data_IF_038045431868
#
_entry.id   IF_038045431868
#
_cell.length_a   1.000
_cell.length_b   1.000
_cell.length_c   1.000
_cell.angle_alpha   90.00
_cell.angle_beta   90.00
_cell.angle_gamma   90.00
#
_symmetry.space_group_name_H-M   'P 1'
#
loop_
_entity.id
_entity.type
_entity.pdbx_description
1 polymer ?
#
# COMPACT_ATOMS: atom_id res chain seq x y z
N UNK A 1 -17.75 -25.99 25.00
CA UNK A 1 -17.64 -24.76 23.73
C UNK A 1 -17.14 -23.99 24.77
N UNK A 2 -15.76 -22.99 24.75
CA UNK A 2 -15.45 -22.24 26.39
C UNK A 2 -15.15 -20.51 25.16
N UNK A 3 -16.37 -20.19 25.49
CA UNK A 3 -15.87 -18.52 25.26
C UNK A 3 -14.42 -18.36 26.11
N UNK A 4 -13.75 -17.21 25.36
CA UNK A 4 -12.83 -16.97 26.53
C UNK A 4 -13.18 -15.49 26.44
N UNK A 5 -13.16 -14.81 27.94
CA UNK A 5 -13.52 -13.19 27.83
C UNK A 5 -12.49 -12.27 27.74
N UNK A 6 -13.08 -11.12 27.09
CA UNK A 6 -11.99 -9.69 26.82
C UNK A 6 -11.96 -9.56 28.68
N UNK A 7 -10.45 -9.55 28.98
CA UNK A 7 -9.99 -8.86 30.01
C UNK A 7 -10.06 -7.36 29.75
N UNK A 8 -10.19 -6.91 30.68
CA UNK A 8 -10.32 -4.86 30.86
C UNK A 8 -9.27 -4.42 31.33
N UNK A 9 -8.14 -5.27 31.69
CA UNK A 9 -6.92 -4.61 31.78
C UNK A 9 -5.54 -4.51 30.53
N UNK A 10 -5.51 -3.60 30.30
CA UNK A 10 -4.36 -3.04 28.95
C UNK A 10 -2.86 -4.26 29.21
N UNK A 11 -2.69 -5.00 29.65
CA UNK A 11 -1.99 -6.00 29.82
C UNK A 11 -1.78 -7.37 28.56
N UNK A 12 -1.23 -6.75 27.45
CA UNK A 12 -0.85 -7.91 26.34
C UNK A 12 -0.73 -9.24 26.81
N UNK A 13 -1.30 -10.64 26.76
CA UNK A 13 -0.55 -11.81 26.91
C UNK A 13 0.59 -11.85 26.33
N UNK A 14 2.01 -12.56 26.93
CA UNK A 14 3.25 -12.68 27.24
C UNK A 14 3.99 -14.10 25.99
N UNK A 15 3.65 -13.53 24.76
CA UNK A 15 4.02 -13.91 23.75
C UNK A 15 3.17 -14.30 22.49
N UNK A 16 2.26 -12.89 22.59
CA UNK A 16 1.93 -12.37 21.15
C UNK A 16 2.80 -11.59 20.18
N UNK A 17 2.99 -11.57 19.24
CA UNK A 17 3.91 -10.72 18.47
C UNK A 17 3.53 -9.52 18.51
N UNK A 18 4.78 -8.57 18.80
CA UNK A 18 4.37 -7.06 18.84
C UNK A 18 3.17 -6.40 18.16
N UNK A 19 2.43 -5.81 18.39
CA UNK A 19 1.99 -4.61 17.81
C UNK A 19 2.86 -4.54 16.32
N UNK A 20 2.94 -4.57 15.19
CA UNK A 20 3.66 -3.75 14.11
C UNK A 20 3.69 -2.34 14.29
N UNK A 21 4.20 -1.77 14.72
CA UNK A 21 4.61 -0.30 14.17
C UNK A 21 5.28 -0.04 12.81
N UNK A 22 4.09 -0.35 12.30
CA UNK A 22 3.93 0.22 10.44
C UNK A 22 3.89 1.73 10.52
N UNK A 23 4.67 2.37 10.96
CA UNK A 23 4.76 3.78 10.79
C UNK A 23 4.92 3.71 9.06
N UNK A 24 3.95 3.71 8.75
CA UNK A 24 3.43 4.12 6.95
C UNK A 24 3.59 5.61 6.98
N UNK A 25 4.90 5.90 6.97
CA UNK A 25 5.34 7.22 6.65
C UNK A 25 4.51 7.59 5.79
N UNK A 26 4.16 9.15 6.22
CA UNK A 26 2.99 9.60 5.22
C UNK A 26 3.22 9.95 3.98
N UNK A 27 4.25 9.49 3.42
CA UNK A 27 5.23 10.23 2.05
C UNK A 27 4.37 8.91 1.05
N UNK A 28 3.92 7.43 0.96
CA UNK A 28 3.66 6.59 0.42
C UNK A 28 2.34 6.89 -0.18
N UNK A 29 1.22 6.74 0.56
CA UNK A 29 -0.13 7.19 0.24
C UNK A 29 -0.37 8.03 -0.36
N UNK A 30 0.09 8.93 0.26
CA UNK A 30 0.39 10.47 -0.55
C UNK A 30 0.45 10.65 -1.28
N UNK A 31 1.47 10.01 -2.00
CA UNK A 31 2.03 10.28 -3.53
C UNK A 31 1.18 9.09 -4.38
N UNK A 32 0.57 8.42 -3.80
CA UNK A 32 -0.29 7.06 -4.40
C UNK A 32 -2.19 7.44 -4.80
N UNK A 33 -2.39 8.18 -4.41
CA UNK A 33 -3.69 8.58 -4.60
C UNK A 33 -3.77 10.10 -6.00
N UNK A 34 -2.71 10.13 -6.56
CA UNK A 34 -2.76 10.84 -7.89
C UNK A 34 -3.39 9.94 -9.32
N UNK A 35 -3.51 8.91 -8.80
CA UNK A 35 -3.63 8.05 -10.33
C UNK A 35 -5.61 8.13 -10.16
N UNK A 36 -6.19 7.80 -9.23
CA UNK A 36 -7.46 7.41 -8.74
C UNK A 36 -7.63 9.02 -8.84
N UNK A 37 -7.30 10.03 -8.57
CA UNK A 37 -7.70 11.61 -8.59
C UNK A 37 -7.37 11.79 -9.74
N UNK A 38 -6.48 11.94 -10.62
CA UNK A 38 -6.08 11.89 -12.00
C UNK A 38 -7.80 11.14 -12.79
N UNK A 39 -7.67 10.07 -12.95
CA UNK A 39 -9.28 9.54 -13.09
C UNK A 39 -10.44 10.78 -13.20
N UNK A 40 -9.99 10.79 -11.49
CA UNK A 40 -11.76 11.44 -11.21
C UNK A 40 -11.31 12.98 -11.01
N UNK A 41 -10.53 13.46 -11.47
CA UNK A 41 -10.20 14.76 -11.64
C UNK A 41 -10.74 15.19 -13.31
N UNK A 42 -10.22 14.01 -14.38
CA UNK A 42 -10.79 14.69 -15.22
C UNK A 42 -11.83 14.72 -15.49
N UNK A 43 -12.61 13.41 -15.27
CA UNK A 43 -14.12 13.59 -15.32
C UNK A 43 -14.94 15.29 -14.55
N UNK A 44 -14.16 15.62 -13.81
CA UNK A 44 -14.82 16.78 -12.52
C UNK A 44 -14.35 18.23 -13.44
N UNK A 45 -12.70 18.20 -14.01
CA UNK A 45 -12.62 19.14 -14.96
C UNK A 45 -13.63 19.34 -15.66
N UNK A 46 -13.99 18.67 -16.32
CA UNK A 46 -15.57 19.09 -17.53
C UNK A 46 -16.44 19.41 -17.00
N UNK A 47 -16.55 19.32 -15.72
CA UNK A 47 -18.16 19.73 -14.78
C UNK A 47 -17.66 21.19 -13.97
N UNK A 48 -15.86 21.53 -13.65
CA UNK A 48 -15.44 22.46 -12.80
C UNK A 48 -15.96 22.28 -11.45
N UNK A 49 -15.79 20.66 -11.13
CA UNK A 49 -16.19 19.72 -9.62
C UNK A 49 -15.40 19.77 -9.25
N UNK A 50 -13.56 20.08 -9.83
CA UNK A 50 -12.34 19.58 -8.84
C UNK A 50 -12.17 19.45 -7.39
N UNK A 51 -13.25 20.51 -6.64
CA UNK A 51 -13.41 20.57 -5.19
C UNK A 51 -13.53 19.44 -4.67
N UNK A 52 -14.46 18.31 -4.93
CA UNK A 52 -13.82 17.31 -4.17
C UNK A 52 -13.57 16.22 -4.14
N UNK A 53 -12.46 16.30 -5.50
CA UNK A 53 -11.59 15.51 -5.22
C UNK A 53 -10.25 15.64 -4.47
N UNK A 54 -10.35 17.08 -5.05
CA UNK A 54 -8.97 17.93 -3.90
C UNK A 54 -9.24 17.42 -2.54
N UNK A 55 -10.51 17.87 -2.22
CA UNK A 55 -10.80 17.87 -0.80
C UNK A 55 -10.73 16.45 -0.15
N UNK A 56 -11.07 15.35 -1.17
CA UNK A 56 -10.80 13.65 -0.22
C UNK A 56 -9.31 13.77 -0.46
N UNK A 57 -8.62 13.93 -1.31
CA UNK A 57 -6.84 13.91 -1.41
C UNK A 57 -5.99 14.56 -0.27
N UNK A 58 -6.60 15.78 -0.01
CA UNK A 58 -6.01 16.61 1.03
C UNK A 58 -6.62 16.07 2.65
N UNK A 59 -7.88 15.66 2.72
CA UNK A 59 -7.71 15.33 4.02
C UNK A 59 -7.29 13.72 4.63
N UNK A 60 -7.48 12.94 3.21
CA UNK A 60 -6.43 11.66 3.28
C UNK A 60 -5.07 11.76 3.58
N UNK A 61 -4.58 13.08 2.53
CA UNK A 61 -3.06 13.13 3.25
C UNK A 61 -2.82 13.58 4.55
N UNK A 62 -3.73 14.35 5.47
CA UNK A 62 -4.08 14.68 6.71
C UNK A 62 -4.47 14.04 7.63
N UNK A 63 -4.76 12.75 6.94
CA UNK A 63 -5.08 11.85 7.83
C UNK A 63 -6.52 11.95 8.51
N UNK A 64 -7.41 12.54 7.81
CA UNK A 64 -8.65 13.29 8.78
C UNK A 64 -9.83 12.72 7.71
N UNK A 65 -9.52 11.57 8.35
CA UNK A 65 -10.82 10.38 7.88
C UNK A 65 -12.27 10.63 7.66
N UNK A 66 -12.48 11.79 9.00
CA UNK A 66 -13.94 12.20 8.83
C UNK A 66 -13.91 13.40 7.77
N UNK A 67 -13.20 14.10 7.95
CA UNK A 67 -13.09 14.79 6.64
C UNK A 67 -12.90 14.36 5.04
N UNK A 68 -12.52 13.37 5.14
CA UNK A 68 -12.25 12.64 3.54
C UNK A 68 -13.61 11.88 3.66
N UNK A 69 -14.12 10.85 4.38
CA UNK A 69 -15.34 10.72 4.53
C UNK A 69 -16.92 11.20 3.92
N UNK A 70 -16.67 12.31 4.74
CA UNK A 70 -17.49 13.68 4.67
C UNK A 70 -17.69 13.96 3.07
N UNK A 71 -16.57 14.60 2.27
CA UNK A 71 -16.16 14.90 1.12
C UNK A 71 -16.68 13.32 -0.04
N UNK A 72 -16.05 12.34 0.49
CA UNK A 72 -16.38 11.41 -0.66
C UNK A 72 -18.37 10.80 -0.41
N UNK A 73 -19.00 11.71 0.62
CA UNK A 73 -20.10 11.17 0.61
C UNK A 73 -20.88 12.17 -0.11
N UNK A 74 -20.40 13.27 0.19
CA UNK A 74 -21.06 14.70 -0.45
C UNK A 74 -20.69 14.65 -2.01
N UNK A 75 -19.71 14.22 -2.38
CA UNK A 75 -19.22 13.28 -3.90
C UNK A 75 -20.28 12.38 -4.84
N UNK A 76 -20.31 11.83 -4.19
CA UNK A 76 -21.58 10.43 -4.04
C UNK A 76 -23.00 11.02 -4.18
N UNK A 77 -23.22 11.42 -3.40
CA UNK A 77 -24.89 12.26 -3.55
C UNK A 77 -24.96 13.65 -4.42
N UNK A 78 -24.35 13.93 -4.77
CA UNK A 78 -24.26 15.48 -5.48
C UNK A 78 -24.32 14.74 -6.99
N UNK A 79 -23.26 13.83 -7.10
CA UNK A 79 -23.01 13.31 -8.65
C UNK A 79 -22.74 11.88 -8.71
N UNK A 80 -24.07 11.45 -8.67
CA UNK A 80 -24.64 10.11 -8.35
C UNK A 80 -23.83 9.04 -10.07
N UNK A 81 -23.68 10.01 -11.17
CA UNK A 81 -22.80 9.31 -12.17
C UNK A 81 -21.51 9.47 -11.77
N UNK A 82 -20.83 9.71 -11.25
CA UNK A 82 -19.53 9.34 -10.90
C UNK A 82 -19.10 7.77 -10.31
N UNK A 83 -20.25 7.49 -9.71
CA UNK A 83 -19.79 5.94 -9.33
C UNK A 83 -20.67 5.01 -9.92
N UNK A 84 -21.45 5.58 -11.29
CA UNK A 84 -21.71 5.00 -12.45
C UNK A 84 -19.93 4.78 -13.47
N UNK A 85 -19.78 6.37 -13.68
CA UNK A 85 -18.84 5.91 -14.50
C UNK A 85 -17.63 5.46 -13.77
N UNK A 86 -16.98 6.02 -13.02
CA UNK A 86 -16.12 5.88 -12.68
C UNK A 86 -15.78 4.83 -10.64
N UNK A 87 -16.56 3.42 -11.09
CA UNK A 87 -16.93 3.03 -9.66
C UNK A 87 -15.62 2.56 -8.99
N UNK A 88 -14.38 2.23 -9.73
CA UNK A 88 -13.24 1.49 -8.75
C UNK A 88 -12.16 3.16 -8.20
N UNK A 89 -12.66 4.02 -8.75
CA UNK A 89 -11.98 5.35 -7.88
C UNK A 89 -12.84 5.93 -6.90
N UNK A 90 -13.76 4.77 -7.08
CA UNK A 90 -14.45 5.51 -5.17
C UNK A 90 -14.63 4.77 -4.58
N UNK A 91 -14.27 3.43 -4.80
CA UNK A 91 -14.07 1.86 -4.35
C UNK A 91 -12.53 2.26 -3.44
N UNK A 92 -11.76 2.69 -4.47
CA UNK A 92 -9.95 3.01 -3.82
C UNK A 92 -10.12 3.88 -3.01
N UNK A 93 -11.20 5.40 -3.16
CA UNK A 93 -11.16 6.19 -2.11
C UNK A 93 -11.48 5.40 -0.50
N UNK A 94 -12.87 4.71 -1.16
CA UNK A 94 -13.64 4.25 0.29
C UNK A 94 -12.55 3.20 1.35
N UNK A 95 -12.12 2.60 0.26
CA UNK A 95 -11.09 1.64 0.91
C UNK A 95 -9.74 2.63 1.39
N UNK A 96 -9.16 3.20 1.17
CA UNK A 96 -8.01 3.97 2.02
C UNK A 96 -8.57 4.57 3.42
N UNK A 97 -10.01 5.20 2.84
CA UNK A 97 -10.53 5.67 4.09
C UNK A 97 -10.59 4.49 5.61
N UNK A 98 -11.72 3.75 5.00
CA UNK A 98 -11.18 2.32 5.57
C UNK A 98 -9.46 2.02 6.64
N UNK A 99 -8.95 1.75 5.53
CA UNK A 99 -7.19 2.28 6.23
C UNK A 99 -6.83 2.57 7.00
N UNK A 100 -7.25 4.09 6.81
CA UNK A 100 -6.52 5.13 7.94
C UNK A 100 -7.66 4.57 9.10
N UNK A 101 -8.47 4.16 9.29
CA UNK A 101 -9.84 4.40 10.09
C UNK A 101 -9.43 2.40 10.97
N UNK A 102 -7.65 1.86 10.45
CA UNK A 102 -7.33 0.71 10.74
C UNK A 102 -8.76 -0.46 10.73
N UNK A 103 -9.93 -0.39 10.17
CA UNK A 103 -10.94 -1.12 9.44
C UNK A 103 -10.00 -1.33 8.15
N UNK A 104 -9.22 -2.51 8.54
CA UNK A 104 -8.28 -3.37 7.58
C UNK A 104 -9.28 -4.29 6.73
N UNK A 105 -9.95 -5.10 7.11
CA UNK A 105 -11.19 -5.92 6.22
C UNK A 105 -11.94 -5.38 5.41
N UNK A 106 -12.36 -3.93 5.59
CA UNK A 106 -13.19 -3.10 5.15
C UNK A 106 -12.46 -2.39 4.04
N UNK A 107 -11.18 -1.79 4.19
CA UNK A 107 -10.40 -1.67 3.25
C UNK A 107 -9.71 -2.76 2.38
N UNK A 108 -9.46 -4.31 2.77
CA UNK A 108 -9.53 -5.45 1.91
C UNK A 108 -10.46 -5.28 1.24
N UNK A 109 -11.67 -5.31 1.32
CA UNK A 109 -13.26 -5.87 0.60
C UNK A 109 -12.82 -4.47 -0.41
N UNK A 110 -12.45 -3.43 -0.50
CA UNK A 110 -12.84 -2.48 -1.39
C UNK A 110 -11.57 -2.65 -2.64
N UNK A 111 -10.66 -2.87 -1.46
CA UNK A 111 -9.25 -2.89 -2.58
C UNK A 111 -9.88 -4.10 -3.68
N UNK A 112 -10.13 -5.19 -2.92
CA UNK A 112 -10.03 -6.40 -3.98
C UNK A 112 -11.80 -6.63 -4.65
N UNK A 113 -12.42 -5.78 -4.56
CA UNK A 113 -13.49 -5.22 -5.58
C UNK A 113 -13.12 -4.34 -6.59
N UNK A 114 -11.82 -3.62 -6.56
CA UNK A 114 -10.98 -3.17 -7.72
C UNK A 114 -10.18 -3.44 -8.43
N UNK A 115 -9.21 -4.69 -7.34
CA UNK A 115 -8.44 -5.53 -8.35
C UNK A 115 -9.32 -6.06 -9.44
N UNK A 116 -10.02 -7.11 -8.62
CA UNK A 116 -11.21 -8.00 -9.10
C UNK A 116 -11.83 -7.90 -10.36
N UNK A 117 -12.12 -6.08 -10.31
CA UNK A 117 -13.00 -5.42 -11.14
C UNK A 117 -12.09 -5.45 -12.59
N UNK A 118 -10.53 -4.81 -12.31
CA UNK A 118 -9.56 -4.44 -13.05
C UNK A 118 -9.18 -5.46 -13.71
N UNK A 119 -8.57 -6.77 -13.20
CA UNK A 119 -8.48 -8.56 -13.82
C UNK A 119 -9.33 -8.52 -14.86
N UNK A 120 -11.04 -8.40 -14.56
CA UNK A 120 -11.84 -8.92 -15.21
C UNK A 120 -12.44 -7.59 -16.55
N UNK A 121 -11.48 -6.60 -16.57
CA UNK A 121 -11.59 -5.59 -17.50
C UNK A 121 -10.29 -6.01 -18.33
N UNK A 122 -8.90 -6.32 -18.03
CA UNK A 122 -7.55 -6.61 -18.57
C UNK A 122 -7.30 -7.96 -18.26
N UNK A 123 -7.86 -8.98 -18.30
CA UNK A 123 -7.56 -10.32 -18.33
C UNK A 123 -5.97 -10.84 -18.79
N UNK A 124 -6.00 -9.98 -19.70
CA UNK A 124 -4.35 -10.44 -20.35
C UNK A 124 -3.20 -9.29 -19.76
N UNK A 125 -3.79 -8.46 -19.00
CA UNK A 125 -3.33 -7.18 -18.63
C UNK A 125 -3.21 -5.93 -19.32
N UNK A 126 -2.82 -4.94 -18.67
CA UNK A 126 -2.89 -3.52 -19.44
C UNK A 126 -2.78 -3.86 -20.83
N UNK A 127 -2.93 -3.22 -22.08
CA UNK A 127 -2.23 -2.85 -23.31
C UNK A 127 -0.98 -2.30 -23.07
N UNK A 128 -0.49 -2.65 -23.60
CA UNK A 128 1.37 -1.87 -23.86
C UNK A 128 0.55 -0.61 -24.82
N UNK A 129 1.05 0.64 -24.57
CA UNK A 129 0.91 1.95 -25.70
C UNK A 129 -0.45 2.33 -25.56
N UNK A 130 -0.58 3.22 -26.26
CA UNK A 130 -2.22 4.22 -26.39
C UNK A 130 -2.06 5.07 -24.99
N UNK A 131 -2.69 6.19 -25.28
CA UNK A 131 -3.60 7.80 -24.55
C UNK A 131 -3.23 7.32 -23.16
N UNK A 132 -3.67 6.24 -22.75
CA UNK A 132 -3.91 5.47 -21.29
C UNK A 132 -3.48 4.55 -20.24
N UNK A 133 -2.28 3.74 -20.89
CA UNK A 133 -1.92 2.62 -20.65
C UNK A 133 -0.97 2.97 -19.72
N UNK A 134 -0.45 3.88 -19.47
CA UNK A 134 0.34 4.21 -18.17
C UNK A 134 -0.34 4.53 -17.16
N UNK A 135 -1.51 5.47 -16.87
CA UNK A 135 -2.22 5.55 -16.03
C UNK A 135 -3.15 4.35 -15.36
N UNK A 136 -3.77 3.95 -16.10
CA UNK A 136 -3.89 2.69 -16.54
C UNK A 136 -2.71 1.80 -15.38
N UNK A 137 -1.73 1.60 -16.13
CA UNK A 137 -0.97 0.62 -15.00
C UNK A 137 -0.73 0.94 -13.78
N UNK A 138 -0.99 2.58 -13.68
CA UNK A 138 0.04 2.60 -12.26
C UNK A 138 -1.55 2.22 -11.63
N UNK A 139 -2.45 2.84 -11.85
CA UNK A 139 -3.66 2.60 -10.43
C UNK A 139 -4.01 1.31 -10.69
N UNK A 140 -4.02 0.36 -11.66
CA UNK A 140 -3.66 -1.04 -10.98
C UNK A 140 -3.02 -1.49 -10.24
N UNK A 141 -1.16 -0.41 -9.98
CA UNK A 141 -0.46 -1.06 -9.03
C UNK A 141 -0.84 -0.52 -8.00
N UNK A 142 -1.23 0.56 -8.01
CA UNK A 142 -2.11 0.99 -6.61
C UNK A 142 -3.04 0.23 -5.75
N UNK A 143 -4.08 -0.14 -6.26
CA UNK A 143 -5.02 -0.78 -6.22
C UNK A 143 -4.39 -2.05 -5.34
N UNK A 144 -3.34 -3.01 -6.10
CA UNK A 144 -2.61 -4.06 -5.78
C UNK A 144 -1.68 -4.12 -4.45
N UNK A 145 -0.94 -2.48 -4.65
CA UNK A 145 -0.51 -2.24 -3.34
C UNK A 145 -1.09 -1.84 -2.11
N UNK A 146 -2.44 -0.95 -2.05
CA UNK A 146 -3.33 -1.11 -1.51
C UNK A 146 -3.86 -2.20 -0.64
N UNK A 147 -4.22 -3.08 -1.48
CA UNK A 147 -4.48 -4.39 -1.43
C UNK A 147 -3.72 -5.26 -0.38
N UNK A 148 -2.53 -5.45 -0.92
CA UNK A 148 -1.61 -5.81 -0.47
C UNK A 148 -1.50 -5.24 1.35
N UNK A 149 -0.78 -4.03 1.39
CA UNK A 149 -1.14 -3.61 2.34
C UNK A 149 -1.72 -3.55 3.85
N UNK A 150 -3.45 -3.84 3.37
CA UNK A 150 -4.18 -4.13 4.00
C UNK A 150 -4.50 -5.69 4.06
N UNK A 151 -3.82 -6.36 3.26
CA UNK A 151 -2.95 -7.88 3.67
C UNK A 151 -2.69 -8.13 4.82
N UNK A 152 -1.42 -6.93 4.64
CA UNK A 152 -0.43 -7.09 5.35
C UNK A 152 -0.61 -6.96 7.14
N UNK A 153 -1.91 -6.21 7.39
CA UNK A 153 -2.20 -6.02 8.80
C UNK A 153 -3.34 -6.74 9.22
N UNK A 154 -3.77 -7.55 7.89
CA UNK A 154 -4.65 -8.89 8.21
C UNK A 154 -3.80 -9.81 8.65
N UNK A 155 -2.65 -9.85 8.90
CA UNK A 155 -1.47 -11.03 8.72
C UNK A 155 -1.12 -12.34 7.44
N UNK A 156 -2.28 -11.79 6.30
CA UNK A 156 -2.06 -12.38 4.99
C UNK A 156 -0.90 -12.54 4.44
N UNK A 157 0.15 -12.88 4.69
CA UNK A 157 1.54 -12.15 4.06
C UNK A 157 1.61 -13.07 2.99
N UNK A 158 1.30 -14.16 2.60
CA UNK A 158 1.71 -14.72 1.41
C UNK A 158 0.81 -13.73 0.51
N UNK A 159 -0.67 -13.74 0.49
CA UNK A 159 -1.03 -12.70 -0.28
C UNK A 159 -0.40 -11.24 -0.58
N UNK A 160 -0.09 -10.67 0.40
CA UNK A 160 0.43 -9.47 0.38
C UNK A 160 1.68 -9.58 -0.15
N UNK A 161 2.18 -10.50 -0.16
CA UNK A 161 3.93 -10.40 -0.87
C UNK A 161 3.34 -10.76 -2.88
N UNK A 162 2.26 -11.41 -3.14
CA UNK A 162 1.99 -11.65 -4.08
C UNK A 162 1.34 -10.50 -4.85
N UNK A 163 0.13 -9.64 -4.25
CA UNK A 163 -0.21 -8.29 -4.47
C UNK A 163 1.26 -7.23 -4.55
N UNK A 164 2.07 -7.33 -4.03
CA UNK A 164 3.42 -6.42 -3.87
C UNK A 164 3.96 -7.01 -5.58
N UNK A 165 4.58 -7.76 -5.38
CA UNK A 165 5.55 -8.41 -6.76
C UNK A 165 4.08 -8.00 -8.14
N UNK A 166 3.03 -7.97 -8.21
CA UNK A 166 2.06 -7.88 -9.43
C UNK A 166 1.89 -6.32 -9.20
N UNK A 167 2.50 -5.57 -7.83
CA UNK A 167 2.11 -4.10 -8.38
C UNK A 167 3.61 -3.56 -8.84
N UNK A 168 4.34 -4.13 -8.31
CA UNK A 168 5.87 -3.49 -9.09
C UNK A 168 6.07 -4.35 -10.54
N UNK A 169 5.32 -5.44 -10.81
CA UNK A 169 5.95 -5.32 -12.15
C UNK A 169 4.51 -4.77 -13.16
N UNK A 170 3.73 -3.95 -12.82
CA UNK A 170 3.23 -2.88 -13.44
C UNK A 170 3.39 -1.64 -13.80
N UNK A 171 3.95 -1.03 -12.19
CA UNK A 171 4.54 0.08 -12.03
C UNK A 171 5.62 -0.02 -11.17
N UNK A 172 6.95 0.20 -11.76
CA UNK A 172 8.25 0.31 -10.43
C UNK A 172 8.24 1.07 -9.32
N UNK A 173 8.19 0.92 -8.48
CA UNK A 173 8.18 2.17 -7.32
C UNK A 173 9.18 1.93 -6.09
N UNK A 174 10.34 2.40 -5.55
CA UNK A 174 10.93 2.29 -5.09
C UNK A 174 10.63 1.83 -3.26
N UNK A 175 9.36 1.89 -3.01
CA UNK A 175 8.80 1.63 -1.75
C UNK A 175 8.07 0.03 -1.73
N UNK A 176 7.95 -0.16 -2.53
CA UNK A 176 7.08 -1.83 -3.17
C UNK A 176 8.06 -2.74 -2.66
N UNK A 177 9.56 -2.72 -3.01
CA UNK A 177 10.18 -4.13 -2.92
C UNK A 177 10.74 -4.00 -1.42
N UNK A 178 10.88 -3.12 -0.79
CA UNK A 178 10.63 -3.18 0.47
C UNK A 178 9.44 -3.42 1.81
N UNK A 179 8.01 -3.35 1.54
CA UNK A 179 6.82 -3.78 1.40
C UNK A 179 6.89 -5.53 1.53
N UNK A 180 7.37 -5.79 -0.09
CA UNK A 180 7.36 -6.92 -0.08
C UNK A 180 8.67 -8.02 0.41
N UNK A 181 10.04 -7.12 1.20
CA UNK A 181 10.94 -7.74 2.00
C UNK A 181 10.17 -8.17 3.38
N UNK A 182 9.23 -6.71 3.95
CA UNK A 182 8.72 -7.44 5.29
C UNK A 182 7.50 -8.47 5.00
N UNK A 183 7.12 -8.29 3.93
CA UNK A 183 6.25 -10.01 4.15
C UNK A 183 6.86 -11.18 4.19
N UNK A 184 7.59 -11.38 3.15
CA UNK A 184 8.49 -12.31 3.27
C UNK A 184 9.15 -12.96 4.27
N UNK A 185 9.91 -11.89 4.45
CA UNK A 185 10.23 -11.94 6.35
C UNK A 185 9.32 -12.78 7.47
N UNK A 186 7.99 -12.41 7.59
CA UNK A 186 7.00 -12.42 7.95
C UNK A 186 6.92 -14.41 7.46
N UNK A 187 6.45 -14.76 6.20
CA UNK A 187 7.02 -16.00 5.60
C UNK A 187 7.50 -17.00 6.39
N UNK A 188 9.22 -16.38 6.33
CA UNK A 188 10.57 -17.42 6.67
C UNK A 188 10.92 -17.17 5.36
N UNK A 189 10.67 -16.48 4.16
CA UNK A 189 11.20 -16.51 2.91
C UNK A 189 12.75 -15.71 2.98
N UNK A 190 13.27 -15.64 3.52
CA UNK A 190 14.86 -14.72 4.01
C UNK A 190 15.62 -14.84 2.77
N UNK A 191 15.99 -15.70 1.58
CA UNK A 191 16.54 -15.37 0.66
C UNK A 191 15.51 -14.43 -0.35
N UNK A 192 14.30 -14.59 -0.79
CA UNK A 192 13.77 -13.70 -1.92
C UNK A 192 13.44 -12.40 -0.78
N UNK A 193 13.38 -12.11 0.53
CA UNK A 193 13.15 -10.86 1.55
C UNK A 193 14.48 -10.25 1.52
N UNK A 194 15.92 -10.64 1.19
CA UNK A 194 16.82 -10.49 0.87
C UNK A 194 17.13 -9.76 -0.73
N UNK A 195 16.94 -10.05 -1.26
CA UNK A 195 16.67 -9.94 -3.04
C UNK A 195 15.59 -8.94 -2.66
N UNK A 196 14.60 -8.81 -2.14
CA UNK A 196 13.60 -7.64 -2.27
C UNK A 196 14.36 -6.12 -1.82
N UNK A 197 14.88 -6.49 -0.34
CA UNK A 197 16.01 -5.78 0.06
C UNK A 197 16.75 -4.52 -0.94
N UNK A 198 17.56 -5.44 -1.08
CA UNK A 198 18.81 -5.49 -2.00
C UNK A 198 18.50 -4.17 -3.47
N UNK A 199 17.07 -4.89 -3.38
CA UNK A 199 16.34 -4.06 -5.11
C UNK A 199 15.87 -2.74 -4.15
N UNK A 200 15.12 -2.66 -2.98
CA UNK A 200 14.72 -1.75 -2.20
C UNK A 200 15.79 -0.60 -2.31
N UNK A 201 17.08 -0.92 -1.77
CA UNK A 201 18.28 -0.28 -1.44
C UNK A 201 18.38 0.63 -2.74
N UNK A 202 18.49 -0.62 -3.70
CA UNK A 202 19.49 0.13 -5.36
C UNK A 202 18.61 1.24 -5.84
N UNK A 203 16.92 1.21 -5.36
CA UNK A 203 16.43 2.19 -6.00
C UNK A 203 15.64 2.92 -5.15
N UNK A 204 16.66 3.09 -4.12
CA UNK A 204 16.77 4.49 -2.80
C UNK A 204 15.19 4.58 -2.25
N UNK A 205 14.49 3.64 -2.15
CA UNK A 205 13.24 3.92 -1.16
C UNK A 205 13.73 4.62 0.04
N UNK A 206 12.61 5.73 0.22
CA UNK A 206 12.77 6.40 1.11
C UNK A 206 13.01 6.16 2.52
N UNK A 207 13.13 5.03 3.05
CA UNK A 207 12.74 4.24 4.34
C UNK A 207 14.34 3.43 4.87
N UNK A 208 14.34 2.52 3.26
CA UNK A 208 15.36 1.20 3.20
C UNK A 208 16.61 1.69 4.02
N UNK A 209 17.16 2.78 4.02
CA UNK A 209 18.51 3.16 4.85
C UNK A 209 18.13 3.61 5.93
N UNK A 210 16.65 3.52 6.31
CA UNK A 210 16.58 4.63 7.95
C UNK A 210 17.42 3.18 9.08
N UNK A 211 17.78 3.93 9.73
CA UNK A 211 18.77 2.86 10.61
C UNK A 211 17.62 1.58 11.67
N UNK A 212 16.56 2.16 11.74
CA UNK A 212 15.68 1.46 12.75
C UNK A 212 15.00 0.44 11.37
N UNK A 213 14.67 0.41 10.05
CA UNK A 213 14.43 -0.41 9.40
C UNK A 213 15.49 -1.71 8.52
N UNK A 214 16.84 -0.52 8.45
CA UNK A 214 17.96 -1.49 8.43
C UNK A 214 18.21 -2.69 10.02
N UNK A 215 18.00 -1.79 10.66
CA UNK A 215 18.79 -3.02 12.21
C UNK A 215 17.58 -3.86 12.27
N UNK A 216 16.29 -3.40 12.10
CA UNK A 216 15.57 -4.98 12.17
C UNK A 216 15.51 -5.72 10.88
N UNK A 217 15.57 -5.20 9.54
CA UNK A 217 15.41 -5.70 8.00
C UNK A 217 17.26 -6.78 8.64
N UNK A 218 18.13 -6.49 8.58
CA UNK A 218 19.44 -6.69 8.60
C UNK A 218 19.46 -7.63 9.86
N UNK A 219 18.76 -7.31 11.00
CA UNK A 219 19.03 -8.22 12.23
C UNK A 219 18.23 -9.98 11.96
N UNK A 220 16.78 -9.63 11.07
CA UNK A 220 16.38 -10.54 10.69
C UNK A 220 17.27 -11.46 9.86
N UNK A 221 17.72 -11.24 9.21
CA UNK A 221 18.74 -11.75 8.04
C UNK A 221 19.90 -12.16 8.24
N UNK A 222 20.92 -11.26 9.68
CA UNK A 222 21.84 -11.75 9.96
C UNK A 222 22.51 -13.02 10.10
N UNK A 223 21.49 -14.17 10.33
CA UNK A 223 21.80 -15.29 10.69
C UNK A 223 21.40 -16.42 9.45
N UNK A 224 21.06 -16.03 8.13
CA UNK A 224 21.08 -16.95 7.15
C UNK A 224 21.78 -15.94 5.81
N UNK A 225 22.27 -16.81 4.87
CA UNK A 225 22.83 -16.40 3.92
C UNK A 225 22.24 -17.00 2.76
N UNK A 226 21.96 -15.43 1.45
CA UNK A 226 22.76 -14.34 1.55
C UNK A 226 22.32 -13.30 2.08
N UNK A 227 23.43 -12.78 3.00
CA UNK A 227 22.79 -11.24 3.67
C UNK A 227 22.99 -10.23 2.38
N UNK A 228 21.62 -9.63 2.50
CA UNK A 228 21.71 -8.41 1.76
C UNK A 228 22.86 -7.74 1.62
N UNK A 229 23.34 -7.23 0.39
CA UNK A 229 24.42 -6.48 0.00
C UNK A 229 24.14 -4.95 0.88
N UNK A 230 22.70 -4.22 1.19
CA UNK A 230 22.61 -3.41 1.81
C UNK A 230 22.58 -3.42 3.14
N UNK A 231 22.98 -4.98 3.94
CA UNK A 231 23.29 -5.05 4.98
C UNK A 231 24.69 -5.11 5.54
N UNK A 232 25.26 -5.47 4.43
CA UNK A 232 27.25 -5.36 4.50
C UNK A 232 27.43 -3.71 4.96
N UNK A 233 28.23 -3.65 6.17
CA UNK A 233 28.80 -2.62 5.90
C UNK A 233 29.91 -2.19 5.01
N UNK A 234 29.95 -1.50 4.14
CA UNK A 234 30.57 -1.02 3.23
C UNK A 234 32.01 -0.05 4.21
N UNK A 235 32.84 -1.24 4.20
CA UNK A 235 34.11 -0.36 5.30
C UNK A 235 34.39 0.60 4.26
N UNK A 236 34.50 1.73 4.61
CA UNK A 236 34.90 2.89 4.06
C UNK A 236 36.62 3.25 4.02
N UNK A 237 36.69 2.42 2.57
CA UNK A 237 38.53 3.00 2.66
C UNK A 237 38.88 4.61 2.48
N UNK A 238 38.68 4.80 3.66
CA UNK A 238 39.52 6.06 4.11
C UNK A 238 39.69 6.39 5.86
N UNK A 239 40.77 6.26 5.72
CA UNK A 239 42.08 6.71 5.81
C UNK A 239 43.28 6.44 6.67
N UNK A 240 44.13 6.26 6.48
CA UNK A 240 45.79 6.20 6.66
C UNK A 240 45.99 7.52 7.91
#
# INVERSE_FOLDING_TARGET
MIAVPVAANGEYPAGAPEPVLMELESQTFEVEAETAYQKLKRMLRESRREKYVRNITLAVARRDTEAAQKALDELVAEYPEVVRNEPNSIRYHQGGIHFWRKDFEEAYKEMDAVVSSLERKYPKGIPAGGKYSEINAMFMSDAYFARGAAAMQLSRFAQAAGDFKKAFSLAPKAYIPLNMCRALLRLGKRKEAAEAYDLAFSMNAPTAEKAEDRGYICGMLSKNEPLPKACVRTVAEGGK
#
